data_IF_667314298517
#
_entry.id   IF_667314298517
#
_cell.length_a   1.000
_cell.length_b   1.000
_cell.length_c   1.000
_cell.angle_alpha   90.00
_cell.angle_beta   90.00
_cell.angle_gamma   90.00
#
_symmetry.space_group_name_H-M   'P 1'
#
loop_
_entity.id
_entity.type
_entity.pdbx_description
1 polymer ?
#
# COMPACT_ATOMS: atom_id res chain seq x y z
N UNK A 1 -7.93 -4.38 -12.19
CA UNK A 1 -7.49 -2.80 -12.59
C UNK A 1 -7.55 -2.50 -10.91
N UNK A 2 -7.92 -0.90 -10.88
CA UNK A 2 -7.17 -0.43 -9.67
C UNK A 2 -7.04 -0.90 -8.26
N UNK A 3 -8.37 -1.42 -8.34
CA UNK A 3 -8.95 -2.28 -7.09
C UNK A 3 -7.87 -3.78 -7.03
N UNK A 4 -7.69 -3.75 -7.74
CA UNK A 4 -6.74 -5.55 -7.79
C UNK A 4 -5.66 -4.96 -7.11
N UNK A 5 -5.07 -3.85 -8.05
CA UNK A 5 -3.74 -3.66 -7.80
C UNK A 5 -3.72 -2.84 -5.76
N UNK A 6 -4.76 -2.37 -5.53
CA UNK A 6 -4.51 -1.84 -4.20
C UNK A 6 -4.35 -3.21 -3.38
N UNK A 7 -5.32 -4.20 -4.03
CA UNK A 7 -5.30 -5.57 -2.77
C UNK A 7 -4.09 -6.11 -3.44
N UNK A 8 -3.05 -6.10 -3.91
CA UNK A 8 -1.95 -6.43 -3.85
C UNK A 8 -0.74 -6.09 -3.13
N UNK A 9 -1.34 -4.75 -3.04
CA UNK A 9 -0.54 -4.02 -2.49
C UNK A 9 -0.98 -4.12 -0.31
N UNK A 10 -2.14 -4.37 -0.27
CA UNK A 10 -2.46 -4.25 0.91
C UNK A 10 -1.86 -6.01 1.38
N UNK A 11 -2.25 -7.11 0.85
CA UNK A 11 -1.28 -8.13 1.09
C UNK A 11 0.29 -8.22 1.41
N UNK A 12 0.81 -7.53 0.41
CA UNK A 12 2.21 -7.15 1.03
C UNK A 12 2.19 -6.50 1.89
N UNK A 13 1.96 -5.61 2.32
CA UNK A 13 1.76 -4.98 3.69
C UNK A 13 1.80 -5.23 5.03
N UNK A 14 0.59 -6.54 4.60
CA UNK A 14 0.33 -7.65 5.82
C UNK A 14 1.75 -8.43 5.97
N UNK A 15 2.22 -8.65 5.01
CA UNK A 15 3.21 -10.06 4.80
C UNK A 15 4.57 -9.30 5.74
N UNK A 16 4.29 -8.25 6.21
CA UNK A 16 5.66 -6.95 6.75
C UNK A 16 6.74 -7.41 5.86
N UNK A 17 7.07 -7.80 5.01
CA UNK A 17 8.39 -7.75 4.05
C UNK A 17 8.81 -6.99 3.47
N UNK A 18 7.55 -5.80 3.28
CA UNK A 18 7.85 -5.35 2.10
C UNK A 18 7.46 -3.49 2.76
N UNK A 19 8.39 -2.67 2.81
CA UNK A 19 8.29 -1.02 3.19
C UNK A 19 7.14 -0.95 1.72
N UNK A 20 6.49 0.20 2.27
CA UNK A 20 5.34 1.27 1.78
C UNK A 20 6.54 1.36 0.67
N UNK A 21 7.28 1.94 0.36
CA UNK A 21 7.89 2.32 -0.84
C UNK A 21 8.01 1.26 -1.48
N UNK A 22 8.77 0.42 -1.09
CA UNK A 22 8.92 -1.23 -1.83
C UNK A 22 7.73 -1.44 -2.92
N UNK A 23 6.33 -1.35 -2.23
CA UNK A 23 4.92 -2.50 -1.99
C UNK A 23 4.38 -0.78 -3.62
N UNK A 24 4.89 0.59 -2.95
CA UNK A 24 4.26 1.35 -4.01
C UNK A 24 5.11 1.34 -5.76
N UNK A 25 6.39 1.27 -5.28
CA UNK A 25 7.20 1.04 -6.56
C UNK A 25 6.81 -0.10 -7.49
N UNK A 26 6.61 -1.45 -6.38
CA UNK A 26 6.58 -2.43 -7.41
C UNK A 26 4.65 -2.28 -8.22
N UNK A 27 4.51 -1.67 -7.97
CA UNK A 27 2.77 -1.40 -8.75
C UNK A 27 2.93 -0.62 -10.03
N UNK A 28 4.25 -0.02 -9.63
CA UNK A 28 4.64 1.10 -10.76
C UNK A 28 4.50 2.58 -10.48
N UNK A 29 4.15 2.32 -9.51
CA UNK A 29 4.18 4.46 -8.86
C UNK A 29 5.47 5.35 -9.03
N UNK A 30 4.99 6.23 -9.21
CA UNK A 30 6.42 6.97 -9.64
C UNK A 30 7.22 7.84 -8.15
N UNK A 31 6.03 8.00 -7.21
CA UNK A 31 6.35 8.36 -6.15
C UNK A 31 5.37 7.41 -5.23
N UNK A 32 5.85 8.08 -3.88
CA UNK A 32 5.38 7.50 -3.17
C UNK A 32 3.81 8.16 -2.61
N UNK A 33 3.83 9.23 -3.08
CA UNK A 33 2.12 10.64 -2.56
C UNK A 33 1.59 9.76 -3.09
N UNK A 34 1.86 9.42 -4.73
CA UNK A 34 0.75 9.08 -5.33
C UNK A 34 0.20 7.91 -4.85
N UNK A 35 0.64 6.67 -4.72
CA UNK A 35 0.33 5.53 -4.26
C UNK A 35 0.01 5.56 -3.06
N UNK A 36 0.28 6.24 -1.93
CA UNK A 36 -0.39 6.74 -1.06
C UNK A 36 -1.88 7.07 -0.87
N UNK A 37 -2.20 8.29 -1.80
CA UNK A 37 -3.24 9.27 -2.25
C UNK A 37 -4.32 7.85 -2.37
N UNK A 38 -3.85 6.88 -3.62
CA UNK A 38 -4.42 5.70 -4.28
C UNK A 38 -5.11 4.70 -3.03
N UNK A 39 -3.98 4.62 -2.56
CA UNK A 39 -4.17 3.95 -1.43
C UNK A 39 -5.53 4.13 -0.45
N UNK A 40 -5.53 5.47 -0.06
CA UNK A 40 -6.44 6.03 1.28
C UNK A 40 -7.57 6.01 0.27
N UNK A 41 -7.66 6.22 -1.20
CA UNK A 41 -9.08 6.39 -1.67
C UNK A 41 -9.75 5.16 -1.93
N UNK A 42 -8.72 3.92 -2.30
CA UNK A 42 -9.69 2.41 -2.05
C UNK A 42 -9.82 2.10 -0.96
N UNK A 43 -9.20 2.24 0.26
CA UNK A 43 -9.57 1.74 1.64
C UNK A 43 -10.08 2.50 2.65
N UNK A 44 -9.88 3.69 2.29
CA UNK A 44 -10.54 4.90 3.95
C UNK A 44 -9.26 4.71 4.64
N UNK A 45 -8.07 4.83 4.15
CA UNK A 45 -7.00 4.79 5.10
C UNK A 45 -5.64 4.31 4.46
N UNK A 46 -4.55 4.99 5.21
CA UNK A 46 -3.06 5.05 4.68
C UNK A 46 -2.75 3.91 4.57
N UNK A 47 -1.28 3.61 3.59
CA UNK A 47 -1.04 2.26 4.00
C UNK A 47 -0.04 1.94 5.38
N UNK A 48 0.30 3.41 5.53
CA UNK A 48 1.35 3.51 6.70
C UNK A 48 0.33 2.92 8.00
N UNK A 49 -0.68 3.45 8.32
CA UNK A 49 -1.65 2.51 8.97
C UNK A 49 -1.83 0.99 8.95
N UNK A 50 -2.30 1.14 7.79
CA UNK A 50 -2.11 -0.88 8.10
C UNK A 50 -1.16 -1.20 8.14
N UNK A 51 -0.01 -0.95 7.99
CA UNK A 51 1.65 -1.70 8.49
C UNK A 51 0.98 -1.50 9.56
N UNK A 52 0.85 -0.15 10.49
CA UNK A 52 0.91 0.36 11.77
C UNK A 52 0.22 -0.94 12.51
N UNK A 53 -1.01 -1.20 11.75
CA UNK A 53 -2.05 -1.97 12.38
C UNK A 53 -1.37 -3.66 12.76
N UNK A 54 -1.01 -4.09 11.56
CA UNK A 54 -0.53 -4.94 11.63
C UNK A 54 0.91 -5.22 12.68
N UNK A 55 1.92 -4.21 12.77
CA UNK A 55 3.10 -4.75 13.57
C UNK A 55 2.88 -4.82 14.80
N UNK A 56 2.74 -5.07 15.52
CA UNK A 56 2.50 -5.64 17.00
C UNK A 56 3.70 -6.58 17.64
#
# INVERSE_FOLDING_TARGET
>A
YQKQRMQKAKMMLHSGQYSIKDVGYTLGYANLSNFTLAFKKVFGQLPRDVVKSNAK
#
